data_IF_483301767207
#
_entry.id   IF_483301767207
#
_cell.length_a   1.000
_cell.length_b   1.000
_cell.length_c   1.000
_cell.angle_alpha   90.00
_cell.angle_beta   90.00
_cell.angle_gamma   90.00
#
_symmetry.space_group_name_H-M   'P 1'
#
loop_
_entity.id
_entity.type
_entity.pdbx_description
1 polymer ?
#
# COMPACT_ATOMS: atom_id res chain seq x y z
N UNK A 1 38.80 6.93 4.21
CA UNK A 1 37.47 5.62 4.00
C UNK A 1 37.21 6.07 2.47
N UNK A 2 36.92 5.56 1.64
CA UNK A 2 36.25 5.49 0.11
C UNK A 2 35.39 6.00 0.37
N UNK A 3 35.07 7.22 0.11
CA UNK A 3 33.81 7.53 -0.31
C UNK A 3 32.46 6.65 -1.22
N UNK A 4 31.50 6.19 -0.09
CA UNK A 4 30.59 5.81 -1.24
C UNK A 4 29.67 6.23 -2.02
N UNK A 5 29.96 6.77 -3.34
CA UNK A 5 28.60 7.59 -4.17
C UNK A 5 27.70 6.52 -5.28
N UNK A 6 27.70 5.39 -4.72
CA UNK A 6 26.89 4.77 -5.18
C UNK A 6 25.21 4.42 -3.93
N UNK A 7 24.42 4.68 -4.40
CA UNK A 7 23.29 4.21 -3.70
C UNK A 7 23.26 2.36 -3.20
N UNK A 8 22.40 2.56 -2.00
CA UNK A 8 22.29 0.97 -1.73
C UNK A 8 21.93 -0.10 -2.40
N UNK A 9 22.07 -1.19 -2.08
CA UNK A 9 21.81 -2.66 -2.88
C UNK A 9 19.88 -2.38 -2.88
N UNK A 10 19.15 -2.72 -3.67
CA UNK A 10 17.57 -2.78 -3.55
C UNK A 10 16.98 -0.91 -3.78
N UNK A 11 17.84 0.06 -3.93
CA UNK A 11 17.44 1.11 -4.00
C UNK A 11 18.40 1.77 -5.32
N UNK A 12 17.56 2.89 -5.77
CA UNK A 12 17.73 3.30 -7.51
C UNK A 12 16.84 4.69 -7.33
N UNK A 13 18.15 5.54 -7.96
CA UNK A 13 17.81 6.80 -8.52
C UNK A 13 16.34 5.99 -9.80
N UNK A 14 15.81 7.40 -9.85
CA UNK A 14 14.34 7.71 -10.84
C UNK A 14 15.19 9.20 -11.38
N UNK A 15 15.47 8.85 -12.85
CA UNK A 15 15.62 10.38 -13.49
C UNK A 15 15.06 10.62 -15.27
N UNK A 16 15.11 12.06 -15.43
CA UNK A 16 14.40 11.71 -17.16
C UNK A 16 13.06 11.15 -17.19
N UNK A 17 13.56 10.03 -18.27
CA UNK A 17 12.02 10.09 -19.20
C UNK A 17 11.39 9.07 -17.82
N UNK A 18 12.16 8.05 -17.17
CA UNK A 18 11.49 7.22 -16.46
C UNK A 18 10.57 7.86 -15.90
N UNK A 19 11.62 9.10 -14.59
CA UNK A 19 11.23 9.66 -13.52
C UNK A 19 9.50 10.30 -14.02
N UNK A 20 9.44 11.24 -15.64
CA UNK A 20 8.49 11.47 -16.14
C UNK A 20 7.10 10.65 -16.60
N UNK A 21 7.43 9.23 -16.41
CA UNK A 21 6.92 8.74 -17.70
C UNK A 21 6.39 8.10 -15.57
N UNK A 22 6.86 7.41 -15.00
CA UNK A 22 6.29 7.41 -13.36
C UNK A 22 5.40 8.27 -13.06
N UNK A 23 5.61 9.57 -13.01
CA UNK A 23 4.93 10.96 -12.13
C UNK A 23 3.79 11.20 -13.41
N UNK A 24 3.40 11.02 -14.51
CA UNK A 24 2.14 10.98 -15.36
C UNK A 24 1.53 10.09 -15.00
N UNK A 25 1.96 8.74 -14.85
CA UNK A 25 1.33 7.72 -14.26
C UNK A 25 0.42 7.46 -12.97
N UNK A 26 1.21 8.05 -12.03
CA UNK A 26 0.70 8.18 -11.07
C UNK A 26 -0.36 9.66 -10.94
N UNK A 27 -0.66 10.40 -11.75
CA UNK A 27 -1.30 11.43 -11.90
C UNK A 27 -2.72 10.67 -12.54
N UNK A 28 -2.44 9.86 -13.41
CA UNK A 28 -3.66 9.09 -14.23
C UNK A 28 -4.39 8.58 -13.30
N UNK A 29 -3.61 8.14 -12.30
CA UNK A 29 -4.37 6.52 -11.36
C UNK A 29 -5.06 7.81 -10.20
N UNK A 30 -4.31 8.76 -9.72
CA UNK A 30 -5.26 10.05 -8.68
C UNK A 30 -5.83 10.01 -9.09
N UNK A 31 -6.31 10.79 -10.45
CA UNK A 31 -7.27 11.23 -11.09
C UNK A 31 -8.79 10.23 -11.22
N UNK A 32 -8.58 8.78 -11.27
CA UNK A 32 -9.21 7.85 -11.44
C UNK A 32 -10.21 7.61 -10.13
N UNK A 33 -8.84 7.99 -8.96
CA UNK A 33 -9.57 7.71 -7.61
C UNK A 33 -9.89 8.63 -7.00
N UNK A 34 -10.23 9.92 -7.51
CA UNK A 34 -10.46 10.86 -7.23
C UNK A 34 -12.01 11.09 -8.11
N UNK A 35 -12.17 10.27 -9.12
CA UNK A 35 -13.34 10.27 -9.97
C UNK A 35 -14.24 9.24 -8.89
N UNK A 36 -14.09 8.08 -8.58
CA UNK A 36 -14.73 7.38 -7.11
C UNK A 36 -15.03 8.11 -5.92
N UNK A 37 -14.90 9.50 -5.73
CA UNK A 37 -14.68 10.32 -4.15
C UNK A 37 -13.52 9.57 -3.42
N UNK A 38 -12.60 9.28 -3.93
CA UNK A 38 -11.53 9.09 -2.65
C UNK A 38 -10.43 10.50 -2.46
N UNK A 39 -10.93 10.96 -1.38
CA UNK A 39 -9.49 12.12 -0.97
C UNK A 39 -8.08 11.50 -0.83
N UNK A 40 -7.20 12.42 -0.95
CA UNK A 40 -5.98 12.07 -0.95
C UNK A 40 -5.45 12.62 1.03
N UNK A 41 -4.67 11.27 1.29
CA UNK A 41 -4.36 11.49 2.48
C UNK A 41 -2.55 10.87 2.79
N UNK A 42 -2.21 11.67 3.43
CA UNK A 42 -0.69 11.64 3.71
C UNK A 42 0.34 10.95 4.68
N UNK A 43 0.38 9.96 5.44
CA UNK A 43 0.86 9.66 6.40
C UNK A 43 2.17 9.39 6.22
N UNK A 44 2.58 9.29 7.90
CA UNK A 44 3.93 9.84 7.80
C UNK A 44 5.10 8.70 7.12
N UNK A 45 6.63 8.80 6.88
CA UNK A 45 7.48 7.49 5.99
C UNK A 45 7.68 6.74 7.32
N UNK A 46 7.68 7.13 8.28
CA UNK A 46 7.93 6.22 9.97
C UNK A 46 6.90 6.02 10.58
N UNK A 47 6.62 5.18 11.55
CA UNK A 47 5.72 5.24 12.75
C UNK A 47 6.55 4.44 14.28
N UNK A 48 5.75 4.37 14.97
CA UNK A 48 6.41 3.78 16.17
C UNK A 48 5.80 1.60 15.50
N UNK A 49 6.80 0.81 16.03
CA UNK A 49 7.17 -0.04 15.28
C UNK A 49 5.88 -1.24 15.80
N UNK A 50 4.94 -0.74 16.77
CA UNK A 50 3.41 -1.58 17.13
C UNK A 50 2.68 -0.91 16.50
N UNK A 51 2.49 0.05 15.19
CA UNK A 51 1.80 0.12 14.46
C UNK A 51 1.69 -1.06 13.26
N UNK A 52 2.98 -1.53 13.08
CA UNK A 52 3.52 -2.25 12.17
C UNK A 52 3.30 -3.83 13.07
N UNK A 53 2.94 -4.21 14.33
CA UNK A 53 3.16 -5.10 14.60
C UNK A 53 2.58 -6.07 15.07
N UNK A 54 1.26 -5.45 14.58
CA UNK A 54 -0.22 -6.45 15.16
C UNK A 54 -0.72 -6.80 13.56
N UNK A 55 -0.24 -5.93 12.31
CA UNK A 55 -0.71 -6.40 11.10
C UNK A 55 0.69 -7.28 10.54
N UNK A 56 0.40 -8.44 10.58
CA UNK A 56 0.84 -9.71 9.82
C UNK A 56 0.51 -9.80 8.76
N UNK A 57 0.42 -9.07 7.96
CA UNK A 57 -0.19 -9.03 6.44
C UNK A 57 1.18 -9.43 5.63
N UNK A 58 1.57 -8.79 4.81
CA UNK A 58 2.65 -9.93 3.60
C UNK A 58 3.96 -9.76 4.01
N UNK A 59 4.23 -8.99 5.17
CA UNK A 59 5.55 -8.66 5.38
C UNK A 59 5.95 -9.14 6.61
N UNK A 60 7.44 -9.81 6.98
CA UNK A 60 7.71 -10.52 8.07
C UNK A 60 8.44 -8.81 9.24
N UNK A 61 8.03 -9.06 10.38
CA UNK A 61 8.77 -7.95 11.03
C UNK A 61 9.89 -8.38 11.51
N UNK A 62 10.97 -9.30 10.52
CA UNK A 62 12.30 -9.17 10.32
C UNK A 62 12.53 -8.36 9.27
N UNK A 63 12.17 -8.23 8.40
CA UNK A 63 12.15 -7.37 7.56
C UNK A 63 11.66 -5.72 6.85
N UNK A 64 11.69 -5.53 8.44
CA UNK A 64 11.63 -4.13 8.90
C UNK A 64 12.40 -3.28 8.89
N UNK A 65 12.53 -2.19 8.29
CA UNK A 65 14.19 -1.28 9.08
C UNK A 65 13.54 -0.21 10.46
N UNK A 66 14.16 -0.94 11.28
CA UNK A 66 14.08 -0.49 12.37
C UNK A 66 15.06 0.49 12.88
N UNK A 67 14.52 1.53 13.35
CA UNK A 67 15.69 2.54 13.94
C UNK A 67 15.11 3.05 15.52
N UNK A 68 16.06 3.92 16.11
CA UNK A 68 15.47 4.60 17.54
C UNK A 68 15.36 5.90 17.46
N UNK A 69 14.45 6.66 18.58
CA UNK A 69 14.67 8.08 18.48
C UNK A 69 15.28 8.00 19.51
N UNK A 70 15.85 9.35 19.95
CA UNK A 70 16.04 9.81 20.96
C UNK A 70 15.53 9.37 22.47
N UNK A 71 14.53 9.15 22.90
CA UNK A 71 13.66 8.77 23.52
C UNK A 71 14.14 7.21 23.96
N UNK A 72 14.59 6.47 23.19
CA UNK A 72 14.60 5.11 22.51
C UNK A 72 13.78 4.08 22.66
N UNK A 73 12.73 4.82 21.58
CA UNK A 73 11.34 4.67 21.25
C UNK A 73 11.79 3.66 19.53
N UNK A 74 11.27 2.52 19.59
CA UNK A 74 11.55 1.84 18.53
C UNK A 74 10.55 2.68 17.37
N UNK A 75 10.74 2.83 16.45
CA UNK A 75 10.23 3.04 15.01
C UNK A 75 10.68 2.54 13.75
N UNK A 76 9.92 2.22 12.70
CA UNK A 76 9.95 1.63 11.81
C UNK A 76 9.56 2.32 10.55
N UNK A 77 10.44 1.89 9.39
CA UNK A 77 9.87 2.40 8.11
C UNK A 77 8.85 2.03 7.62
N UNK A 78 7.33 2.51 7.00
CA UNK A 78 6.73 1.29 6.42
C UNK A 78 6.49 0.74 5.23
N UNK A 79 6.58 -0.38 5.80
CA UNK A 79 6.65 -2.03 4.41
C UNK A 79 5.17 -1.36 3.66
N UNK A 80 4.27 -1.21 4.40
CA UNK A 80 2.78 -0.87 3.67
C UNK A 80 2.15 0.43 4.30
N UNK A 81 1.05 1.32 3.61
CA UNK A 81 1.04 2.17 3.92
C UNK A 81 -0.24 2.05 4.87
N UNK A 82 -1.24 0.84 4.21
CA UNK A 82 -2.48 0.58 4.82
C UNK A 82 -2.39 0.68 6.37
N UNK A 83 -1.70 0.41 7.39
CA UNK A 83 -1.86 -0.01 8.87
C UNK A 83 -1.87 1.69 9.14
N UNK A 84 -0.88 2.58 8.30
CA UNK A 84 -0.63 4.31 8.89
C UNK A 84 -1.78 5.01 8.78
N UNK A 85 -2.63 4.38 7.86
CA UNK A 85 -4.19 4.69 7.47
C UNK A 85 -5.32 4.20 9.00
N UNK A 86 -5.56 3.00 8.92
CA UNK A 86 -5.88 2.60 9.94
C UNK A 86 -5.80 3.36 10.93
N UNK A 87 -4.61 3.87 11.60
CA UNK A 87 -3.76 4.18 12.77
C UNK A 87 -4.21 5.79 12.38
N UNK A 88 -4.46 6.36 11.52
CA UNK A 88 -4.83 7.72 10.91
C UNK A 88 -6.59 8.01 11.42
N UNK A 89 -6.95 6.94 10.94
CA UNK A 89 -8.50 6.72 11.02
C UNK A 89 -8.78 6.47 11.90
N UNK A 90 -7.87 5.99 12.94
CA UNK A 90 -8.96 5.64 14.47
C UNK A 90 -8.61 6.45 15.62
N UNK A 91 -7.79 7.87 14.59
CA UNK A 91 -7.47 8.75 15.37
C UNK A 91 -8.06 10.63 15.63
N UNK A 92 -7.98 10.11 14.14
CA UNK A 92 -8.73 11.63 13.24
C UNK A 92 -9.96 11.58 12.95
N UNK A 93 -10.51 10.52 12.40
CA UNK A 93 -11.86 10.73 12.14
C UNK A 93 -12.78 9.94 13.08
N UNK A 94 -12.59 10.18 14.27
CA UNK A 94 -14.03 9.39 15.20
C UNK A 94 -15.11 10.07 14.91
N UNK A 95 -15.45 11.19 14.53
CA UNK A 95 -17.00 12.40 14.36
C UNK A 95 -17.23 11.68 13.28
N UNK A 96 -16.16 11.67 11.87
CA UNK A 96 -16.56 11.21 10.55
C UNK A 96 -17.88 10.70 10.10
N UNK A 97 -18.67 10.50 9.60
CA UNK A 97 -19.54 9.71 9.30
C UNK A 97 -19.03 8.74 7.86
N UNK A 98 -19.11 7.75 8.11
CA UNK A 98 -19.01 6.21 7.41
C UNK A 98 -20.23 5.99 6.14
N UNK A 99 -19.08 5.46 5.32
CA UNK A 99 -18.03 5.28 4.64
C UNK A 99 -16.94 6.21 4.70
N UNK A 100 -15.63 6.04 4.49
CA UNK A 100 -14.57 6.87 4.47
C UNK A 100 -13.90 6.60 3.26
N UNK A 101 -13.53 7.00 2.22
CA UNK A 101 -12.90 6.85 1.29
C UNK A 101 -11.42 7.35 0.70
N UNK A 102 -10.35 6.83 1.11
CA UNK A 102 -9.20 7.82 1.25
C UNK A 102 -8.26 7.02 0.38
N UNK A 103 -7.41 7.99 -0.46
CA UNK A 103 -6.51 7.53 -1.28
C UNK A 103 -4.60 8.09 -0.93
N UNK A 104 -4.04 7.42 -1.67
CA UNK A 104 -2.62 7.61 -1.02
C UNK A 104 -1.90 7.60 -2.20
N UNK A 105 -0.19 8.06 -2.32
CA UNK A 105 0.92 7.27 -3.12
C UNK A 105 1.70 8.25 -2.11
N UNK A 106 3.07 6.45 -1.77
CA UNK A 106 4.06 7.23 -1.22
C UNK A 106 4.82 6.08 -1.23
N UNK A 107 6.27 5.90 -0.99
CA UNK A 107 6.79 5.03 -1.11
C UNK A 107 6.94 3.98 0.78
N UNK A 108 7.34 2.96 0.10
CA UNK A 108 7.30 1.58 1.16
C UNK A 108 9.08 0.96 1.14
N UNK A 109 9.14 0.12 2.20
CA UNK A 109 10.69 0.14 2.14
C UNK A 109 10.31 -1.46 3.14
N UNK A 110 11.31 -2.01 2.31
CA UNK A 110 11.19 -3.66 2.67
C UNK A 110 12.35 -4.16 2.97
N UNK A 111 13.14 -4.69 3.90
CA UNK A 111 14.66 -5.17 4.18
C UNK A 111 14.84 -6.39 3.85
N UNK A 112 14.60 -7.26 2.93
CA UNK A 112 14.26 -8.19 2.77
C UNK A 112 15.88 -8.72 2.03
N UNK A 113 16.45 -9.90 2.54
CA UNK A 113 18.02 -10.35 1.95
C UNK A 113 18.14 -9.92 0.91
N UNK A 114 19.04 -9.38 0.03
CA UNK A 114 19.58 -9.04 -1.07
C UNK A 114 19.56 -10.17 -2.53
N UNK A 115 18.37 -10.80 -2.33
CA UNK A 115 18.50 -12.20 -3.38
C UNK A 115 17.37 -11.33 -4.69
N UNK A 116 18.13 -11.38 -5.86
CA UNK A 116 17.45 -11.50 -7.52
C UNK A 116 16.83 -10.53 -7.73
N UNK A 117 17.54 -8.99 -7.27
CA UNK A 117 17.16 -7.71 -7.82
C UNK A 117 15.56 -7.00 -7.54
N UNK A 118 15.02 -7.46 -6.47
CA UNK A 118 14.17 -7.12 -5.15
C UNK A 118 14.23 -5.75 -5.29
N UNK A 119 13.89 -4.85 -5.03
CA UNK A 119 14.50 -3.52 -4.68
C UNK A 119 13.40 -3.20 -3.53
N UNK A 120 13.90 -2.45 -2.41
CA UNK A 120 13.90 -2.42 -1.15
C UNK A 120 12.66 -1.22 -0.80
N UNK A 121 12.68 -0.28 -1.70
CA UNK A 121 11.99 0.79 -1.81
C UNK A 121 11.06 1.01 -2.72
N UNK A 122 10.19 0.67 -2.27
CA UNK A 122 9.08 1.17 -3.83
C UNK A 122 8.02 1.28 -3.65
N UNK A 123 7.10 2.49 -4.93
CA UNK A 123 6.20 3.58 -5.07
C UNK A 123 5.02 2.86 -4.53
N UNK A 124 4.16 3.08 -3.89
CA UNK A 124 2.96 2.04 -3.68
C UNK A 124 1.90 3.40 -3.86
N UNK A 125 0.82 3.22 -4.78
CA UNK A 125 -0.48 3.87 -5.01
C UNK A 125 -1.49 2.64 -4.45
N UNK A 126 -2.57 3.64 -4.00
CA UNK A 126 -4.01 2.82 -3.32
C UNK A 126 -4.90 3.36 -2.60
N UNK A 127 -6.34 2.57 -2.56
CA UNK A 127 -6.83 3.42 -2.08
C UNK A 127 -7.94 2.34 -0.43
N UNK A 128 -8.38 3.08 0.08
CA UNK A 128 -9.14 2.68 1.45
C UNK A 128 -10.37 2.95 1.51
N UNK A 129 -11.50 1.56 1.36
CA UNK A 129 -12.53 1.97 1.86
C UNK A 129 -12.82 1.60 3.13
N UNK A 130 -13.51 2.52 4.05
CA UNK A 130 -13.36 1.83 5.48
C UNK A 130 -14.69 2.11 6.09
N UNK A 131 -14.93 1.55 6.97
CA UNK A 131 -16.48 1.24 7.27
C UNK A 131 -17.90 0.82 6.95
N UNK A 132 -18.06 0.27 5.32
CA UNK A 132 -18.54 -0.21 4.79
C UNK A 132 -18.84 -1.76 4.63
N UNK A 133 -19.42 -2.69 4.65
CA UNK A 133 -19.13 -4.23 4.18
C UNK A 133 -20.44 -4.72 3.54
N UNK A 134 -20.30 -4.70 2.22
CA UNK A 134 -21.35 -4.57 1.12
C UNK A 134 -20.52 -5.05 -0.21
N UNK A 135 -21.71 -5.66 -0.58
CA UNK A 135 -21.03 -6.26 -2.48
C UNK A 135 -20.76 -5.53 -2.92
N UNK A 136 -21.57 -4.16 -2.99
CA UNK A 136 -21.87 -2.84 -3.88
C UNK A 136 -20.49 -2.09 -3.31
N UNK A 137 -19.59 -2.26 -2.50
CA UNK A 137 -18.75 -1.68 -1.89
C UNK A 137 -17.32 -2.52 -2.60
N UNK A 138 -17.10 -4.32 -2.52
CA UNK A 138 -16.70 -4.75 -3.40
C UNK A 138 -16.60 -4.60 -4.85
N UNK A 139 -17.77 -4.25 -5.18
CA UNK A 139 -17.91 -3.95 -6.57
C UNK A 139 -17.27 -2.68 -7.20
N UNK A 140 -17.50 -1.41 -6.34
CA UNK A 140 -16.89 -0.50 -6.13
C UNK A 140 -15.01 -0.48 -6.58
N UNK A 141 -14.73 -1.50 -5.41
CA UNK A 141 -13.06 -1.26 -5.46
C UNK A 141 -12.66 -1.95 -7.04
N UNK A 142 -13.54 -3.30 -7.23
CA UNK A 142 -12.94 -3.92 -7.99
C UNK A 142 -12.96 -3.15 -9.84
N UNK A 143 -14.09 -2.33 -9.45
CA UNK A 143 -14.30 -1.79 -10.91
C UNK A 143 -13.56 -0.47 -10.73
N UNK A 144 -13.03 0.38 -9.83
CA UNK A 144 -12.01 0.97 -9.23
C UNK A 144 -10.62 0.85 -10.15
N UNK A 145 -10.39 -0.25 -9.53
CA UNK A 145 -9.00 -0.96 -9.89
C UNK A 145 -9.08 -1.13 -11.59
N UNK A 146 -9.85 -1.66 -12.34
CA UNK A 146 -10.24 -1.93 -13.59
C UNK A 146 -10.27 -0.67 -14.27
N UNK A 147 -10.97 0.36 -13.76
CA UNK A 147 -11.05 1.64 -14.74
C UNK A 147 -9.20 2.45 -14.39
N UNK A 148 -8.86 2.03 -13.23
CA UNK A 148 -7.45 2.36 -13.39
C UNK A 148 -6.29 1.94 -13.62
N UNK A 149 -6.20 0.39 -14.57
CA UNK A 149 -5.58 -0.23 -14.58
C UNK A 149 -5.65 0.02 -16.39
N UNK A 150 -7.02 0.51 -17.13
CA UNK A 150 -7.25 0.96 -18.57
C UNK A 150 -6.66 1.84 -18.64
N UNK A 151 -7.35 2.94 -17.86
CA UNK A 151 -6.48 4.62 -17.68
C UNK A 151 -5.22 4.58 -17.94
N UNK A 152 -4.39 3.79 -17.56
CA UNK A 152 -2.75 3.41 -17.81
C UNK A 152 -2.38 2.91 -19.17
N UNK A 153 -3.09 2.50 -20.10
CA UNK A 153 -3.04 2.02 -21.47
C UNK A 153 -2.96 0.38 -21.71
N UNK A 154 -3.16 -0.51 -20.87
CA UNK A 154 -3.29 -1.67 -20.36
C UNK A 154 -4.41 -1.95 -21.52
N UNK A 155 -4.52 -2.79 -22.47
CA UNK A 155 -5.27 -3.11 -23.12
C UNK A 155 -5.88 -4.45 -22.79
N UNK A 156 -4.89 -5.63 -22.19
CA UNK A 156 -5.50 -6.83 -21.99
C UNK A 156 -5.08 -6.86 -20.62
N UNK A 157 -5.42 -7.38 -19.70
CA UNK A 157 -5.13 -8.14 -18.33
C UNK A 157 -6.65 -8.88 -17.60
N UNK A 158 -5.88 -9.85 -16.52
CA UNK A 158 -6.85 -10.09 -15.97
C UNK A 158 -6.87 -10.11 -14.46
N UNK A 159 -8.03 -10.18 -14.10
CA UNK A 159 -8.63 -9.96 -12.56
C UNK A 159 -8.80 -11.16 -11.90
N UNK A 160 -7.76 -11.56 -10.99
CA UNK A 160 -8.16 -12.54 -10.16
C UNK A 160 -8.90 -12.50 -8.98
N UNK A 161 -10.04 -12.69 -8.56
CA UNK A 161 -10.63 -12.79 -6.95
C UNK A 161 -10.56 -14.12 -6.32
N UNK A 162 -10.50 -13.77 -5.03
CA UNK A 162 -10.42 -14.78 -4.18
C UNK A 162 -11.15 -14.44 -2.74
N UNK A 163 -11.96 -15.53 -2.15
CA UNK A 163 -13.22 -15.37 -1.59
C UNK A 163 -12.42 -16.51 -0.37
N UNK A 164 -12.78 -15.85 0.82
CA UNK A 164 -12.20 -17.17 2.03
C UNK A 164 -12.99 -17.91 2.10
N UNK A 165 -14.11 -17.95 2.25
CA UNK A 165 -15.37 -18.09 2.92
C UNK A 165 -15.93 -18.97 1.77
N UNK A 166 -15.41 -18.58 0.08
CA UNK A 166 -15.83 -19.64 -0.59
C UNK A 166 -15.24 -21.27 -0.59
N UNK A 167 -13.64 -21.08 -0.60
CA UNK A 167 -13.21 -22.21 -0.06
C UNK A 167 -13.40 -22.73 1.00
N UNK A 168 -13.75 -22.29 2.45
CA UNK A 168 -14.06 -22.78 3.43
C UNK A 168 -15.96 -23.77 3.34
N UNK A 169 -16.64 -23.12 2.55
CA UNK A 169 -17.25 -23.66 1.97
C UNK A 169 -17.30 -25.00 1.46
N UNK A 170 -16.73 -24.45 0.67
CA UNK A 170 -16.29 -26.23 -0.08
C UNK A 170 -15.54 -27.13 -0.02
N UNK A 171 -14.78 -27.37 1.28
CA UNK A 171 -14.08 -27.81 2.10
C UNK A 171 -14.99 -28.76 2.94
N UNK A 172 -16.31 -27.94 3.48
CA UNK A 172 -17.07 -28.49 3.98
C UNK A 172 -17.65 -29.44 3.66
N UNK A 173 -18.21 -28.92 1.99
CA UNK A 173 -19.40 -29.25 1.82
C UNK A 173 -18.91 -30.94 1.04
N UNK A 174 -17.08 -31.12 0.96
CA UNK A 174 -16.30 -31.77 0.21
C UNK A 174 -16.20 -33.44 1.75
N UNK A 175 -16.47 -32.67 2.79
CA UNK A 175 -15.84 -33.51 4.16
C UNK A 175 -14.58 -33.39 3.83
N UNK A 176 -13.38 -32.44 3.77
CA UNK A 176 -11.72 -32.40 3.67
C UNK A 176 -11.48 -31.36 4.47
#
# INVERSE_FOLDING_TARGET
MEQKLHTPEGVRDIYNRECAIKLALQKKLNTVLHLYGYQDIQTPTFEYFDVFRKEIGSTSIRDLYKFFDREGNILALRPDITPSIARAVATLFETENFPIRLCYAGNTFINHSSYRGRLKENTQLGAELIGVDSIEADAEMLAMVVDGLKKTGLKEFQVSIGHVDFIQSLFEATNL
#
